data_IF_960959900541
#
_entry.id   IF_960959900541
#
_cell.length_a   1.000
_cell.length_b   1.000
_cell.length_c   1.000
_cell.angle_alpha   90.00
_cell.angle_beta   90.00
_cell.angle_gamma   90.00
#
_symmetry.space_group_name_H-M   'P 1'
#
loop_
_entity.id
_entity.type
_entity.pdbx_description
1 polymer ?
#
# COMPACT_ATOMS: atom_id res chain seq x y z
N UNK A 1 -14.85 19.86 -11.44
CA UNK A 1 -13.29 18.81 -11.13
C UNK A 1 -13.61 19.16 -9.62
N UNK A 2 -12.72 18.53 -8.76
CA UNK A 2 -12.77 18.67 -6.95
C UNK A 2 -11.80 19.85 -7.01
N UNK A 3 -11.97 21.43 -6.29
CA UNK A 3 -11.55 22.03 -5.71
C UNK A 3 -9.65 21.61 -5.49
N UNK A 4 -9.56 20.89 -4.47
CA UNK A 4 -8.11 20.20 -4.48
C UNK A 4 -7.20 19.94 -5.41
N UNK A 5 -8.16 19.09 -6.52
CA UNK A 5 -7.25 18.60 -7.63
C UNK A 5 -7.30 20.03 -8.61
N UNK A 6 -7.97 21.19 -8.58
CA UNK A 6 -7.75 22.33 -9.77
C UNK A 6 -6.42 22.97 -10.00
N UNK A 7 -5.74 23.18 -9.33
CA UNK A 7 -4.57 23.86 -9.45
C UNK A 7 -3.81 23.17 -9.80
N UNK A 8 -3.56 21.87 -9.55
CA UNK A 8 -2.36 20.71 -9.63
C UNK A 8 -2.57 20.23 -11.20
N UNK A 9 -3.89 20.31 -11.85
CA UNK A 9 -4.43 19.64 -13.25
C UNK A 9 -4.04 20.63 -14.24
N UNK A 10 -4.09 22.28 -13.75
CA UNK A 10 -4.13 23.25 -14.40
C UNK A 10 -3.23 23.43 -15.10
N UNK A 11 -2.09 23.47 -13.83
CA UNK A 11 -0.69 23.61 -13.73
C UNK A 11 0.36 22.27 -14.48
N UNK A 12 -0.62 21.43 -14.31
CA UNK A 12 0.32 19.83 -15.45
C UNK A 12 -0.26 20.27 -16.63
N UNK A 13 -1.05 20.62 -17.30
CA UNK A 13 -1.42 20.99 -18.57
C UNK A 13 -1.46 22.02 -19.42
N UNK A 14 -0.91 23.56 -18.33
CA UNK A 14 -0.06 24.36 -18.65
C UNK A 14 1.35 24.39 -19.30
N UNK A 15 2.10 23.26 -18.80
CA UNK A 15 3.15 22.52 -18.57
C UNK A 15 3.50 21.65 -20.06
N UNK A 16 2.44 20.91 -20.07
CA UNK A 16 2.18 20.28 -21.18
C UNK A 16 1.92 20.97 -22.69
N UNK A 17 1.40 22.44 -22.69
CA UNK A 17 0.91 23.09 -23.88
C UNK A 17 2.58 23.77 -24.01
N UNK A 18 2.89 24.30 -22.93
CA UNK A 18 4.46 24.78 -23.28
C UNK A 18 5.68 23.91 -23.70
N UNK A 19 5.58 23.05 -23.17
CA UNK A 19 6.35 21.59 -23.63
C UNK A 19 6.09 21.00 -24.97
N UNK A 20 5.02 21.57 -25.54
CA UNK A 20 4.26 20.51 -26.83
C UNK A 20 3.79 19.50 -26.37
N UNK A 21 4.05 18.86 -25.74
CA UNK A 21 3.88 17.15 -25.10
C UNK A 21 2.79 16.35 -25.08
N UNK A 22 2.92 15.06 -24.70
CA UNK A 22 1.56 14.78 -24.25
C UNK A 22 2.00 14.40 -22.72
N UNK A 23 0.56 15.00 -22.05
CA UNK A 23 -0.32 14.68 -20.52
C UNK A 23 -1.03 13.73 -19.88
N UNK A 24 -0.43 13.00 -18.73
CA UNK A 24 -1.39 12.40 -18.07
C UNK A 24 -1.38 12.11 -16.78
N UNK A 25 -2.70 12.53 -16.36
CA UNK A 25 -3.50 12.95 -14.81
C UNK A 25 -4.45 12.20 -14.36
N UNK A 26 -4.31 11.95 -13.33
CA UNK A 26 -5.79 11.47 -12.66
C UNK A 26 -6.45 12.51 -11.91
N UNK A 27 -7.86 12.92 -11.51
CA UNK A 27 -8.41 13.78 -10.54
C UNK A 27 -9.49 13.66 -10.82
N UNK A 28 -10.37 14.27 -9.56
CA UNK A 28 -11.42 13.97 -8.87
C UNK A 28 -12.61 15.60 -10.09
N UNK A 29 -14.09 14.48 -10.16
CA UNK A 29 -14.50 15.07 -10.51
C UNK A 29 -15.87 15.04 -9.46
N UNK A 30 -16.73 16.05 -9.15
CA UNK A 30 -18.16 16.18 -8.48
C UNK A 30 -18.97 16.21 -9.30
N UNK A 31 -19.34 14.61 -9.39
CA UNK A 31 -20.74 14.53 -10.16
C UNK A 31 -22.15 15.53 -9.88
N UNK A 32 -22.85 15.09 -10.72
CA UNK A 32 -23.97 16.32 -10.31
C UNK A 32 -25.51 15.38 -9.25
N UNK A 33 -24.88 14.24 -8.87
CA UNK A 33 -25.23 13.85 -8.06
C UNK A 33 -24.07 14.16 -6.64
N UNK A 34 -23.60 14.86 -6.63
CA UNK A 34 -22.77 14.90 -5.85
C UNK A 34 -21.85 13.58 -5.48
N UNK A 35 -21.95 13.05 -5.81
CA UNK A 35 -20.90 11.57 -5.88
C UNK A 35 -19.34 12.12 -6.22
N UNK A 36 -18.18 11.55 -6.06
CA UNK A 36 -16.45 12.10 -6.60
C UNK A 36 -16.46 10.68 -7.14
N UNK A 37 -15.86 10.92 -8.82
CA UNK A 37 -15.66 10.02 -9.66
C UNK A 37 -14.27 10.38 -9.61
N UNK A 38 -13.14 9.35 -10.04
CA UNK A 38 -11.84 9.44 -10.29
C UNK A 38 -11.81 9.36 -11.97
N UNK A 39 -11.26 10.67 -12.66
CA UNK A 39 -10.82 10.24 -13.95
C UNK A 39 -9.76 10.30 -14.37
N UNK A 40 -9.11 9.20 -15.41
CA UNK A 40 -7.85 9.61 -15.92
C UNK A 40 -7.72 10.09 -17.18
N UNK A 41 -7.08 10.95 -17.18
CA UNK A 41 -6.79 11.42 -18.75
C UNK A 41 -5.48 11.27 -19.19
N UNK A 42 -5.12 11.31 -20.47
CA UNK A 42 -4.29 10.99 -21.42
C UNK A 42 -4.52 12.16 -23.03
N UNK A 43 -3.76 12.92 -23.02
CA UNK A 43 -4.01 14.05 -23.99
C UNK A 43 -2.66 14.03 -24.43
N UNK A 44 -3.10 14.71 -26.09
CA UNK A 44 -1.78 15.18 -26.67
C UNK A 44 -1.88 16.41 -27.31
N UNK A 45 -0.90 17.42 -27.30
CA UNK A 45 -0.87 18.65 -28.05
C UNK A 45 -1.07 18.45 -29.16
N UNK A 46 -1.89 18.95 -30.21
CA UNK A 46 -1.21 18.95 -31.20
C UNK A 46 -0.94 20.22 -32.15
N UNK A 47 -0.03 20.53 -32.73
CA UNK A 47 0.74 21.68 -33.45
C UNK A 47 0.61 21.95 -34.97
N UNK A 48 -0.26 22.70 -35.01
CA UNK A 48 -0.45 23.50 -36.47
C UNK A 48 0.90 23.98 -37.16
N UNK A 49 0.62 25.01 -38.51
CA UNK A 49 1.48 24.12 -39.90
C UNK A 49 3.49 25.19 -39.20
N UNK A 50 2.55 26.27 -38.16
CA UNK A 50 4.11 27.03 -37.53
C UNK A 50 4.53 26.45 -36.01
N UNK A 51 4.18 25.48 -35.53
CA UNK A 51 4.46 25.19 -34.35
C UNK A 51 3.57 25.36 -33.68
N UNK A 52 3.00 26.24 -33.80
CA UNK A 52 1.42 26.76 -32.52
C UNK A 52 0.66 25.71 -32.42
N UNK A 53 0.46 25.81 -30.96
CA UNK A 53 -0.45 24.87 -30.33
C UNK A 53 -1.69 25.69 -31.05
N UNK A 54 -2.42 24.06 -31.37
CA UNK A 54 -3.87 24.62 -31.81
C UNK A 54 -4.99 23.70 -31.59
N UNK A 55 -4.52 22.83 -31.05
CA UNK A 55 -5.69 22.00 -30.17
C UNK A 55 -4.92 20.52 -29.02
N UNK A 56 -6.05 20.16 -28.02
CA UNK A 56 -5.59 19.29 -27.20
C UNK A 56 -6.52 18.61 -27.70
N UNK A 57 -6.28 17.21 -28.07
CA UNK A 57 -6.85 15.84 -27.82
C UNK A 57 -6.68 14.94 -26.94
N UNK A 58 -7.55 14.34 -26.30
CA UNK A 58 -7.13 13.15 -25.55
C UNK A 58 -8.37 12.05 -24.87
N UNK A 59 -8.16 11.14 -24.20
CA UNK A 59 -8.99 10.31 -24.05
C UNK A 59 -9.05 10.24 -22.43
N UNK A 60 -10.75 10.12 -21.77
CA UNK A 60 -11.39 10.44 -20.45
C UNK A 60 -11.67 8.99 -20.16
N UNK A 61 -10.86 8.15 -19.14
CA UNK A 61 -11.02 7.11 -18.41
C UNK A 61 -12.10 7.38 -16.72
N UNK A 62 -12.98 6.81 -16.48
CA UNK A 62 -13.57 6.73 -15.59
C UNK A 62 -12.61 5.16 -15.13
N UNK A 63 -11.84 5.62 -13.50
CA UNK A 63 -11.31 5.01 -13.08
C UNK A 63 -11.29 4.59 -11.12
N UNK A 64 -12.72 4.93 -10.97
CA UNK A 64 -13.65 5.01 -9.55
C UNK A 64 -13.56 4.31 -9.21
N UNK A 65 -13.75 2.66 -9.64
CA UNK A 65 -13.75 1.52 -9.17
C UNK A 65 -12.20 1.03 -8.95
N UNK A 66 -11.42 1.07 -9.51
CA UNK A 66 -9.70 0.89 -9.41
C UNK A 66 -9.61 1.64 -8.20
N UNK A 67 -10.04 2.87 -7.95
CA UNK A 67 -9.53 3.69 -6.84
C UNK A 67 -9.85 3.33 -5.62
N UNK A 68 -11.26 2.94 -5.37
CA UNK A 68 -11.98 2.65 -4.69
C UNK A 68 -11.34 1.12 -3.84
N UNK A 69 -11.07 0.20 -4.70
CA UNK A 69 -10.47 -1.09 -5.14
C UNK A 69 -9.45 -1.20 -4.34
N UNK A 70 -8.05 -0.04 -4.52
CA UNK A 70 -6.85 0.09 -4.39
C UNK A 70 -7.23 0.52 -2.89
N UNK A 71 -7.80 1.65 -2.97
CA UNK A 71 -8.17 2.25 -1.10
C UNK A 71 -8.52 1.34 -0.18
N UNK A 72 -9.93 0.30 -0.93
CA UNK A 72 -9.97 -0.53 0.37
C UNK A 72 -8.98 -1.57 0.60
N UNK A 73 -8.03 -1.92 -0.28
CA UNK A 73 -7.04 -3.06 -0.15
C UNK A 73 -5.84 -2.04 0.80
N UNK A 74 -5.77 -1.10 0.48
CA UNK A 74 -4.59 -0.11 1.74
C UNK A 74 -5.36 -0.13 2.97
N UNK A 75 -6.95 0.68 3.13
CA UNK A 75 -7.28 0.25 4.70
C UNK A 75 -7.41 -1.36 4.97
N UNK A 76 -7.14 -2.71 4.46
CA UNK A 76 -7.52 -3.53 4.67
C UNK A 76 -6.28 -4.10 5.43
N UNK A 77 -4.96 -3.81 4.62
CA UNK A 77 -3.82 -3.77 5.15
C UNK A 77 -3.20 -3.15 6.18
N UNK A 78 -3.39 -1.56 6.59
CA UNK A 78 -3.39 -1.10 7.55
C UNK A 78 -4.31 -1.75 8.50
N UNK A 79 -5.39 -1.73 8.53
CA UNK A 79 -5.93 -2.38 9.48
C UNK A 79 -5.38 -3.96 10.38
N UNK A 80 -4.87 -4.88 9.71
CA UNK A 80 -4.57 -5.72 9.99
C UNK A 80 -3.03 -5.37 10.34
N UNK A 81 -2.12 -4.70 10.18
CA UNK A 81 -0.59 -4.34 10.15
C UNK A 81 -0.87 -3.83 11.86
N UNK A 82 -1.94 -2.81 11.94
CA UNK A 82 -2.54 -2.05 13.68
C UNK A 82 -2.98 -3.26 14.58
N UNK A 83 -3.91 -4.66 13.89
CA UNK A 83 -4.08 -5.42 14.80
C UNK A 83 -2.91 -6.33 15.33
N UNK A 84 -2.17 -6.69 14.10
CA UNK A 84 -0.79 -7.32 14.58
C UNK A 84 0.08 -6.69 15.43
N UNK A 85 0.51 -5.58 15.50
CA UNK A 85 1.12 -4.68 16.37
C UNK A 85 0.31 -4.79 17.83
N UNK A 86 -0.64 -4.39 17.85
CA UNK A 86 -1.43 -4.16 19.40
C UNK A 86 -1.35 -5.80 20.10
N UNK A 87 -1.32 -6.77 19.32
CA UNK A 87 -1.31 -8.54 19.92
C UNK A 87 0.35 -8.16 20.36
N UNK A 88 0.29 -8.61 21.78
CA UNK A 88 1.69 -8.54 22.43
C UNK A 88 1.55 -10.25 22.89
N UNK A 89 1.30 -10.93 22.03
CA UNK A 89 1.37 -12.58 21.98
C UNK A 89 2.42 -12.79 20.35
N UNK A 90 2.81 -14.05 20.43
CA UNK A 90 3.78 -14.23 19.76
C UNK A 90 3.32 -14.87 18.80
N UNK A 91 2.81 -14.69 17.46
CA UNK A 91 2.56 -14.93 15.96
C UNK A 91 3.70 -15.78 15.36
N UNK A 92 3.42 -16.87 14.82
CA UNK A 92 5.01 -17.34 14.17
C UNK A 92 3.92 -18.43 12.71
N UNK A 93 4.16 -17.82 11.98
CA UNK A 93 4.18 -18.39 10.59
C UNK A 93 5.30 -19.71 10.17
N UNK A 94 4.38 -20.48 9.96
CA UNK A 94 5.52 -22.08 10.00
C UNK A 94 4.73 -23.10 8.85
N UNK A 95 5.68 -23.71 7.90
CA UNK A 95 5.58 -24.04 6.47
C UNK A 95 5.07 -25.85 7.60
N UNK A 96 4.12 -26.38 6.83
CA UNK A 96 3.47 -27.45 7.08
C UNK A 96 4.94 -28.74 7.51
N UNK A 97 5.67 -28.61 7.63
CA UNK A 97 6.90 -29.44 7.71
C UNK A 97 7.20 -29.30 9.18
N UNK A 98 6.94 -28.03 9.75
CA UNK A 98 7.59 -27.24 10.84
C UNK A 98 8.28 -26.05 10.86
N UNK A 99 9.00 -25.90 9.69
CA UNK A 99 9.58 -24.83 9.40
C UNK A 99 9.38 -23.52 9.45
N UNK A 100 9.83 -22.55 10.49
CA UNK A 100 9.40 -20.77 10.32
C UNK A 100 9.79 -20.69 9.28
N UNK A 101 8.80 -19.15 8.96
CA UNK A 101 8.37 -18.76 7.84
C UNK A 101 9.23 -17.12 8.57
N UNK A 102 8.13 -17.06 9.27
CA UNK A 102 8.57 -15.52 10.02
C UNK A 102 7.66 -15.34 11.31
N UNK A 103 7.41 -14.22 12.30
CA UNK A 103 7.40 -13.89 13.09
C UNK A 103 6.66 -12.51 13.40
N UNK A 104 5.31 -12.19 14.18
CA UNK A 104 5.06 -10.78 14.55
C UNK A 104 6.33 -10.16 14.96
N UNK A 105 6.61 -8.78 14.48
CA UNK A 105 7.51 -8.18 15.65
C UNK A 105 7.05 -7.34 16.86
N UNK A 106 5.53 -7.73 17.62
CA UNK A 106 4.82 -6.75 18.45
C UNK A 106 6.08 -7.24 19.36
N UNK A 107 5.90 -8.51 19.38
CA UNK A 107 7.09 -10.00 20.57
C UNK A 107 8.55 -8.85 20.64
N UNK A 108 9.17 -8.72 21.45
CA UNK A 108 10.50 -8.68 21.57
C UNK A 108 11.21 -10.12 22.25
N UNK A 109 11.65 -10.65 20.69
CA UNK A 109 12.17 -12.05 20.68
C UNK A 109 13.38 -12.38 21.71
N UNK A 110 14.06 -11.24 22.08
CA UNK A 110 14.96 -11.24 23.26
C UNK A 110 14.70 -12.12 24.28
N UNK A 111 13.44 -11.81 24.69
CA UNK A 111 13.00 -12.74 26.02
C UNK A 111 12.36 -14.07 25.70
N UNK A 112 12.39 -14.91 24.91
CA UNK A 112 11.95 -16.25 24.21
C UNK A 112 12.81 -17.00 23.80
N UNK A 113 14.26 -16.42 22.54
CA UNK A 113 15.21 -16.77 22.37
C UNK A 113 16.32 -16.04 22.50
N UNK A 114 17.58 -16.55 23.13
CA UNK A 114 18.72 -16.24 23.24
C UNK A 114 19.56 -15.07 22.14
N UNK A 115 19.27 -15.84 20.86
CA UNK A 115 19.68 -15.59 19.69
C UNK A 115 18.37 -14.74 18.78
N UNK A 116 18.53 -13.65 18.26
CA UNK A 116 17.38 -13.11 17.68
C UNK A 116 17.28 -13.27 16.00
N UNK A 117 18.03 -14.04 15.92
CA UNK A 117 18.33 -14.91 14.16
C UNK A 117 17.55 -15.83 14.23
N UNK A 118 17.44 -17.03 15.34
CA UNK A 118 17.12 -18.27 15.26
C UNK A 118 16.02 -18.53 15.06
N UNK A 119 14.64 -18.28 15.04
CA UNK A 119 13.79 -19.01 14.53
C UNK A 119 13.66 -18.65 12.45
N UNK A 120 14.34 -18.20 11.77
CA UNK A 120 13.70 -18.38 10.75
C UNK A 120 14.24 -19.50 10.10
N UNK A 121 14.08 -20.28 9.63
CA UNK A 121 14.28 -21.07 8.76
C UNK A 121 14.40 -22.48 9.18
N UNK A 122 14.30 -22.40 10.55
CA UNK A 122 14.66 -23.91 11.46
C UNK A 122 13.37 -24.43 11.49
N UNK A 123 13.32 -25.90 11.53
CA UNK A 123 12.53 -26.90 11.81
C UNK A 123 12.32 -27.17 13.49
N UNK A 124 11.03 -26.39 14.00
CA UNK A 124 10.60 -26.57 15.55
C UNK A 124 10.73 -27.59 15.76
N UNK A 125 11.38 -28.84 14.95
CA UNK A 125 11.71 -30.42 15.47
C UNK A 125 12.44 -30.27 16.00
N UNK A 126 13.69 -29.54 15.65
CA UNK A 126 14.97 -29.80 15.48
C UNK A 126 15.49 -28.42 16.44
N UNK A 127 14.92 -27.88 17.06
CA UNK A 127 15.14 -27.30 18.18
C UNK A 127 15.43 -27.65 19.75
N UNK A 128 16.95 -27.90 20.16
CA UNK A 128 17.48 -28.08 21.48
C UNK A 128 15.90 -27.94 22.04
N UNK A 129 15.38 -28.62 22.97
CA UNK A 129 14.20 -28.81 23.55
C UNK A 129 13.44 -27.71 24.49
N UNK A 130 12.59 -26.81 24.06
CA UNK A 130 11.85 -26.03 24.68
C UNK A 130 10.59 -27.03 25.41
N UNK A 131 11.63 -27.68 26.67
CA UNK A 131 10.55 -28.37 27.81
C UNK A 131 9.76 -27.40 28.37
N UNK A 132 8.92 -28.33 28.51
CA UNK A 132 7.03 -28.27 28.79
C UNK A 132 7.74 -27.03 30.19
N UNK A 133 8.85 -26.93 30.93
CA UNK A 133 8.86 -26.17 32.48
C UNK A 133 9.45 -24.62 31.97
N UNK A 134 9.78 -24.86 30.87
CA UNK A 134 10.52 -23.62 30.15
C UNK A 134 9.62 -22.52 29.90
N UNK A 135 8.46 -22.89 29.50
CA UNK A 135 6.62 -22.14 29.39
C UNK A 135 6.03 -21.82 30.24
N UNK A 136 6.05 -22.62 31.21
CA UNK A 136 5.36 -22.49 32.62
C UNK A 136 6.46 -21.09 33.50
N UNK A 137 7.08 -20.99 33.27
CA UNK A 137 7.85 -19.78 34.38
C UNK A 137 8.25 -18.58 33.53
N UNK A 138 7.77 -18.70 32.32
CA UNK A 138 7.42 -17.41 31.66
C UNK A 138 6.28 -16.89 31.66
N UNK A 139 5.22 -17.66 31.97
CA UNK A 139 3.79 -17.08 32.25
C UNK A 139 3.28 -16.95 33.50
N UNK A 140 4.33 -17.24 34.80
CA UNK A 140 3.85 -16.71 35.71
C UNK A 140 4.79 -14.76 36.34
N UNK A 141 5.71 -14.13 35.44
CA UNK A 141 5.64 -12.84 35.48
C UNK A 141 5.07 -11.91 34.83
N UNK A 142 3.86 -12.40 35.32
CA UNK A 142 2.72 -11.03 34.40
C UNK A 142 1.48 -11.10 35.63
#
# INVERSE_FOLDING_TARGET
>A
MHPDDHQRVVTHLQTAVEQKSAYTTEYRVVHTDDSVRWLAVRGQVLLGPEEQVERIIGVCFDVTERKQAEEGLRQSQRLNQEILEAIPDLLLWMQPDGTCVGLSEGMHLANLFPDPKHPYGVNQYDLPNLSPRDLSDASQKW
#
